data_IF_484133472466
#
_entry.id   IF_484133472466
#
_cell.length_a   1.000
_cell.length_b   1.000
_cell.length_c   1.000
_cell.angle_alpha   90.00
_cell.angle_beta   90.00
_cell.angle_gamma   90.00
#
_symmetry.space_group_name_H-M   'P 1'
#
loop_
_entity.id
_entity.type
_entity.pdbx_description
1 polymer ?
#
# COMPACT_ATOMS: atom_id res chain seq x y z
N UNK A 1 7.71 19.44 1.09
CA UNK A 1 8.57 18.79 2.13
C UNK A 1 10.23 19.28 2.30
N UNK A 2 10.68 18.75 3.55
CA UNK A 2 12.20 19.35 3.75
C UNK A 2 12.62 18.29 4.44
N UNK A 3 14.38 17.90 4.23
CA UNK A 3 14.84 16.81 5.07
C UNK A 3 16.53 16.91 4.83
N UNK A 4 17.30 16.63 5.39
CA UNK A 4 18.46 16.40 5.29
C UNK A 4 19.43 17.56 6.64
N UNK A 5 19.91 16.81 7.55
CA UNK A 5 20.39 17.50 8.28
C UNK A 5 20.08 18.55 9.64
N UNK A 6 18.73 17.92 9.48
CA UNK A 6 17.60 18.35 11.03
C UNK A 6 17.94 17.88 12.20
N UNK A 7 18.52 18.13 13.26
CA UNK A 7 18.59 17.72 14.23
C UNK A 7 18.72 18.18 15.75
N UNK A 8 17.81 19.34 15.60
CA UNK A 8 17.27 20.03 16.45
C UNK A 8 16.00 20.68 16.38
N UNK A 9 15.61 21.36 17.78
CA UNK A 9 13.74 21.83 17.54
C UNK A 9 13.85 23.26 16.68
N UNK A 10 15.27 23.62 17.19
CA UNK A 10 15.02 25.13 16.49
C UNK A 10 14.79 25.24 14.97
N UNK A 11 15.73 24.24 14.15
CA UNK A 11 15.98 24.26 12.79
C UNK A 11 14.38 23.51 12.32
N UNK A 12 13.49 22.38 13.02
CA UNK A 12 12.42 22.18 12.89
C UNK A 12 11.63 23.21 12.76
N UNK A 13 11.17 24.14 13.73
CA UNK A 13 10.67 25.54 14.04
C UNK A 13 10.64 26.67 13.00
N UNK A 14 12.16 26.96 12.84
CA UNK A 14 12.30 27.44 11.49
C UNK A 14 11.72 27.29 10.18
N UNK A 15 11.87 25.56 9.65
CA UNK A 15 11.45 25.53 8.31
C UNK A 15 9.95 25.38 8.50
N UNK A 16 9.13 25.34 9.79
CA UNK A 16 7.78 25.15 9.76
C UNK A 16 7.40 26.69 9.98
N UNK A 17 7.79 27.73 10.59
CA UNK A 17 7.84 28.99 10.30
C UNK A 17 7.75 29.84 8.93
N UNK A 18 8.46 28.95 8.31
CA UNK A 18 8.53 29.42 6.77
C UNK A 18 7.62 28.65 5.70
N UNK A 19 6.58 27.78 6.43
CA UNK A 19 5.81 27.81 5.37
C UNK A 19 6.09 26.08 4.75
N UNK A 20 7.01 25.75 5.04
CA UNK A 20 7.04 24.07 4.80
C UNK A 20 6.44 22.86 5.67
N UNK A 21 5.14 22.67 5.03
CA UNK A 21 4.47 21.53 5.32
C UNK A 21 5.01 20.27 6.43
N UNK A 22 5.81 20.12 5.84
CA UNK A 22 6.05 18.40 6.77
C UNK A 22 7.92 18.79 6.42
N UNK A 23 8.19 17.94 7.24
CA UNK A 23 9.93 17.77 7.74
C UNK A 23 9.96 16.66 7.76
N UNK A 24 11.34 16.14 7.27
CA UNK A 24 12.09 14.78 6.99
C UNK A 24 12.91 14.64 8.12
N UNK A 25 12.59 13.66 9.20
CA UNK A 25 13.97 13.35 9.79
C UNK A 25 14.36 11.77 9.70
N UNK A 26 15.97 11.62 8.93
CA UNK A 26 16.50 10.60 8.68
C UNK A 26 17.15 10.45 9.48
N UNK A 27 18.78 10.24 9.77
CA UNK A 27 19.81 9.92 10.96
C UNK A 27 18.75 9.65 12.19
N UNK A 28 18.51 10.98 12.55
CA UNK A 28 18.12 11.88 13.63
C UNK A 28 16.96 10.30 14.09
N UNK A 29 16.36 9.42 13.59
CA UNK A 29 15.44 8.44 13.83
C UNK A 29 16.16 7.01 14.51
N UNK A 30 17.35 7.08 13.97
CA UNK A 30 18.22 5.97 14.27
C UNK A 30 19.03 6.38 15.59
N UNK A 31 19.22 7.79 16.08
CA UNK A 31 20.66 8.31 16.69
C UNK A 31 19.49 9.14 17.49
N UNK A 32 18.71 9.58 17.83
CA UNK A 32 18.15 10.27 18.79
C UNK A 32 16.09 9.95 18.39
N UNK A 33 15.90 8.83 19.19
CA UNK A 33 14.59 8.56 18.90
C UNK A 33 13.65 9.19 19.48
N UNK A 34 14.57 9.51 20.91
CA UNK A 34 13.82 11.10 22.20
C UNK A 34 13.72 12.17 21.08
N UNK A 35 14.47 12.96 20.51
CA UNK A 35 14.03 13.92 19.62
C UNK A 35 13.15 13.79 18.38
N UNK A 36 12.91 12.78 17.97
CA UNK A 36 11.91 12.48 17.04
C UNK A 36 10.25 12.26 18.12
N UNK A 37 10.30 11.33 19.30
CA UNK A 37 9.31 11.73 19.95
C UNK A 37 8.91 12.99 20.41
N UNK A 38 9.73 13.88 20.78
CA UNK A 38 9.35 15.47 20.82
C UNK A 38 8.90 16.08 19.96
N UNK A 39 9.47 15.75 19.18
CA UNK A 39 8.86 16.39 17.58
C UNK A 39 7.67 16.03 17.04
N UNK A 40 7.35 14.62 16.56
CA UNK A 40 6.15 14.12 16.85
C UNK A 40 5.13 14.71 17.98
N UNK A 41 5.29 14.47 18.76
CA UNK A 41 4.55 15.03 19.80
C UNK A 41 3.77 16.52 20.08
N UNK A 42 4.93 17.59 19.22
CA UNK A 42 4.64 18.81 19.13
C UNK A 42 3.73 19.54 17.62
N UNK A 43 4.28 18.57 16.94
CA UNK A 43 3.89 18.47 15.07
C UNK A 43 3.27 17.72 14.96
N UNK A 44 3.16 16.44 15.12
CA UNK A 44 2.22 15.41 14.30
C UNK A 44 2.65 15.33 13.51
N UNK A 45 1.64 15.19 12.44
CA UNK A 45 1.60 14.99 11.08
C UNK A 45 2.39 15.89 9.97
N UNK A 46 3.25 16.99 10.66
CA UNK A 46 3.78 17.54 9.90
C UNK A 46 5.37 17.11 10.34
N UNK A 47 5.44 15.51 10.71
CA UNK A 47 6.88 15.10 10.70
C UNK A 47 6.60 13.92 10.17
N UNK A 48 7.73 13.45 8.88
CA UNK A 48 8.23 12.18 8.71
C UNK A 48 9.24 11.72 8.77
N UNK A 49 9.27 10.54 8.81
CA UNK A 49 10.49 9.69 9.31
C UNK A 49 10.95 8.89 7.85
N UNK A 50 12.33 9.71 7.67
CA UNK A 50 13.06 8.88 5.85
C UNK A 50 13.85 7.20 6.91
N UNK A 51 13.48 6.56 6.53
CA UNK A 51 14.04 5.07 5.93
C UNK A 51 14.76 4.68 5.17
N UNK A 52 16.33 4.59 5.48
CA UNK A 52 16.96 4.32 3.86
C UNK A 52 17.53 2.94 4.17
N UNK A 53 17.15 1.86 3.07
CA UNK A 53 17.48 0.68 3.19
C UNK A 53 18.21 0.12 2.58
N UNK A 54 19.48 -0.53 3.31
CA UNK A 54 20.78 -1.20 2.45
C UNK A 54 20.40 -2.18 2.73
N UNK A 55 20.34 -3.34 2.24
CA UNK A 55 20.37 -4.84 1.86
C UNK A 55 19.61 -5.68 3.44
N UNK A 56 18.49 -4.90 3.73
CA UNK A 56 17.53 -5.14 4.99
C UNK A 56 18.13 -4.23 6.10
N UNK A 57 18.82 -3.40 6.11
CA UNK A 57 19.06 -2.41 7.19
C UNK A 57 19.24 -1.48 7.15
N UNK A 58 18.85 -0.66 8.24
CA UNK A 58 18.84 1.05 8.08
C UNK A 58 20.17 1.43 7.66
N UNK A 59 20.66 2.80 6.74
CA UNK A 59 21.49 3.67 6.57
C UNK A 59 21.39 4.88 7.27
N UNK A 60 22.51 5.51 7.55
CA UNK A 60 22.41 6.94 8.19
C UNK A 60 23.62 7.29 7.45
N UNK A 61 23.82 8.81 7.42
CA UNK A 61 24.37 9.43 7.64
C UNK A 61 24.98 9.66 5.69
N UNK A 62 23.77 9.89 4.98
CA UNK A 62 23.68 9.98 3.52
C UNK A 62 24.28 9.07 2.96
N UNK A 63 24.29 7.65 3.86
CA UNK A 63 24.32 6.17 3.35
C UNK A 63 25.41 5.87 3.55
N UNK A 64 26.73 6.48 4.19
CA UNK A 64 27.62 6.51 4.42
C UNK A 64 28.02 5.49 5.96
N UNK A 65 27.16 5.67 6.53
CA UNK A 65 26.91 4.50 7.71
C UNK A 65 26.11 3.45 7.69
N UNK A 66 26.02 2.30 7.56
CA UNK A 66 25.09 1.12 7.66
C UNK A 66 25.11 0.88 9.36
N UNK A 67 23.59 0.36 9.64
CA UNK A 67 23.17 0.06 11.06
C UNK A 67 23.23 -1.41 10.86
N UNK A 68 22.98 -2.03 12.36
CA UNK A 68 22.79 -3.57 12.42
C UNK A 68 21.24 -3.40 12.35
N UNK A 69 20.31 -2.43 12.04
CA UNK A 69 18.25 -2.63 12.99
C UNK A 69 18.26 -2.96 11.02
N UNK A 70 16.93 -3.60 11.94
CA UNK A 70 16.24 -4.24 10.76
C UNK A 70 15.37 -2.52 10.07
N UNK A 71 15.20 -2.79 8.89
CA UNK A 71 14.23 -1.57 8.15
C UNK A 71 12.52 -1.67 8.65
N UNK A 72 12.09 -3.20 9.18
CA UNK A 72 10.85 -3.36 9.15
C UNK A 72 10.87 -3.23 11.05
N UNK A 73 11.41 -3.55 11.82
CA UNK A 73 12.21 -2.59 13.07
C UNK A 73 11.51 -1.69 13.09
N UNK A 74 12.55 -0.95 12.67
CA UNK A 74 12.62 0.51 13.02
C UNK A 74 11.23 1.00 12.24
N UNK A 75 10.95 0.82 11.27
CA UNK A 75 9.87 1.36 10.79
C UNK A 75 8.51 1.24 11.95
N UNK A 76 8.40 0.12 12.56
CA UNK A 76 7.00 -0.55 13.62
C UNK A 76 7.70 0.38 14.82
N UNK A 77 8.99 0.90 15.53
CA UNK A 77 9.96 1.75 16.26
C UNK A 77 9.40 3.10 16.15
N UNK A 78 9.35 3.65 15.20
CA UNK A 78 8.70 4.87 14.71
C UNK A 78 7.35 5.17 14.37
N UNK A 79 6.22 3.84 14.42
CA UNK A 79 5.10 3.71 14.58
C UNK A 79 4.75 4.05 16.23
N UNK A 80 5.33 3.38 16.92
CA UNK A 80 5.23 3.25 18.63
C UNK A 80 5.52 4.53 19.06
N UNK A 81 6.26 5.53 18.41
CA UNK A 81 6.45 6.81 18.70
C UNK A 81 5.45 7.80 18.47
N UNK A 82 4.62 7.64 17.14
CA UNK A 82 3.75 7.80 16.96
C UNK A 82 4.14 8.59 15.67
N UNK A 83 4.53 8.25 14.53
CA UNK A 83 5.02 8.88 13.58
C UNK A 83 4.01 8.28 12.28
N UNK A 84 3.84 9.01 11.93
CA UNK A 84 1.96 8.73 10.67
C UNK A 84 2.88 8.65 9.05
N UNK A 85 4.25 8.88 8.94
CA UNK A 85 4.39 9.00 7.54
C UNK A 85 6.05 8.60 7.42
N UNK A 86 5.94 7.51 6.98
CA UNK A 86 7.21 6.80 6.24
C UNK A 86 8.23 7.38 5.36
N UNK A 87 9.11 7.41 5.03
CA UNK A 87 9.68 7.61 3.53
C UNK A 87 10.79 6.41 3.87
N UNK A 88 10.07 5.35 3.12
CA UNK A 88 11.12 4.55 2.52
C UNK A 88 11.72 3.56 1.71
N UNK A 89 13.14 4.65 1.31
CA UNK A 89 14.34 4.16 0.34
C UNK A 89 14.95 3.00 0.21
N UNK A 90 14.92 2.49 -0.98
CA UNK A 90 15.42 0.85 -1.04
C UNK A 90 17.16 2.12 -1.94
N UNK A 91 18.15 1.94 -1.34
CA UNK A 91 19.34 2.22 -1.78
C UNK A 91 20.02 2.29 -3.10
N UNK A 92 19.77 0.60 -3.56
CA UNK A 92 19.80 -0.01 -4.44
C UNK A 92 19.17 0.75 -5.91
N UNK A 93 17.94 0.47 -5.22
CA UNK A 93 17.26 1.05 -6.23
C UNK A 93 16.99 3.00 -6.61
N UNK A 94 17.56 3.62 -5.78
CA UNK A 94 17.43 5.26 -6.06
C UNK A 94 18.47 5.12 -7.26
N UNK A 95 18.27 6.40 -7.62
CA UNK A 95 18.75 7.36 -9.07
C UNK A 95 18.86 6.19 -10.41
N UNK A 96 18.29 4.97 -9.66
CA UNK A 96 18.65 3.73 -11.02
C UNK A 96 17.53 3.53 -12.39
N UNK A 97 16.46 4.17 -11.98
CA UNK A 97 15.16 4.06 -12.66
C UNK A 97 14.95 2.81 -13.53
N UNK A 98 15.39 1.45 -12.41
CA UNK A 98 14.85 0.39 -12.64
C UNK A 98 13.65 -0.05 -11.94
N UNK A 99 12.58 0.58 -11.68
CA UNK A 99 11.46 0.70 -10.90
C UNK A 99 11.66 0.39 -9.42
N UNK A 100 10.85 0.65 -8.25
CA UNK A 100 10.95 0.74 -6.81
C UNK A 100 11.08 -0.78 -6.89
N UNK A 101 11.43 -1.29 -5.58
CA UNK A 101 10.84 -2.41 -4.81
C UNK A 101 9.69 -2.57 -3.86
N UNK A 102 8.99 -3.27 -5.17
CA UNK A 102 7.60 -3.28 -4.29
C UNK A 102 7.12 -4.23 -3.66
N UNK A 103 7.94 -5.45 -3.21
CA UNK A 103 8.36 -6.57 -2.53
C UNK A 103 8.72 -5.72 -0.74
N UNK A 104 9.73 -4.62 -0.82
CA UNK A 104 10.00 -4.18 0.18
C UNK A 104 8.91 -3.47 0.84
N UNK A 105 8.74 -2.51 -0.02
CA UNK A 105 7.09 -1.66 0.54
C UNK A 105 6.06 -2.47 0.85
N UNK A 106 5.72 -3.55 0.05
CA UNK A 106 4.56 -3.94 0.42
C UNK A 106 4.89 -4.90 2.44
N UNK A 107 6.08 -5.01 2.44
CA UNK A 107 6.16 -5.98 3.80
C UNK A 107 6.19 -4.34 4.85
N UNK A 108 6.45 -3.43 4.59
CA UNK A 108 6.36 -2.18 5.58
C UNK A 108 5.18 -1.85 5.22
N UNK A 109 4.58 -1.92 4.65
CA UNK A 109 3.15 -1.26 4.73
C UNK A 109 1.67 -1.84 5.23
N UNK A 110 2.36 -3.30 4.91
CA UNK A 110 1.43 -4.78 6.37
C UNK A 110 2.16 -4.53 6.91
N UNK A 111 3.51 -3.87 7.92
CA UNK A 111 3.99 -4.15 8.91
C UNK A 111 3.11 -3.15 9.90
N UNK A 112 3.05 -1.94 9.57
CA UNK A 112 2.66 -0.82 10.47
C UNK A 112 1.22 -0.15 10.12
N UNK A 113 0.50 0.39 10.32
CA UNK A 113 -0.46 1.42 9.87
C UNK A 113 0.09 2.48 9.84
N UNK A 114 1.58 3.11 9.50
CA UNK A 114 1.72 4.65 9.04
C UNK A 114 1.51 4.56 7.38
N UNK A 115 1.60 5.79 7.09
CA UNK A 115 1.52 6.41 5.70
C UNK A 115 2.26 6.17 4.94
N UNK A 116 2.76 5.05 4.07
CA UNK A 116 4.36 4.67 3.37
C UNK A 116 4.64 5.69 2.42
N UNK A 117 5.28 6.20 2.16
CA UNK A 117 5.85 7.16 1.06
C UNK A 117 6.95 6.34 -0.08
N UNK A 118 6.75 6.02 -1.07
CA UNK A 118 7.62 5.09 -1.33
C UNK A 118 9.19 6.04 -2.48
N UNK A 119 10.02 5.19 -2.35
CA UNK A 119 11.12 6.57 -2.42
C UNK A 119 12.22 5.61 -3.11
N UNK A 120 12.87 5.70 -4.30
CA UNK A 120 13.90 5.18 -5.00
C UNK A 120 13.50 4.16 -6.41
N UNK A 121 13.93 4.67 -7.39
CA UNK A 121 13.66 3.86 -8.54
C UNK A 121 12.69 4.20 -9.20
N UNK A 122 11.81 5.22 -9.61
CA UNK A 122 10.14 5.04 -9.76
C UNK A 122 10.78 6.27 -11.49
N UNK A 123 10.45 5.15 -12.30
CA UNK A 123 11.08 5.55 -13.57
C UNK A 123 10.03 5.69 -14.63
N UNK A 124 8.75 5.41 -14.69
CA UNK A 124 7.89 4.90 -15.22
C UNK A 124 5.80 5.34 -14.77
N UNK A 125 5.06 5.62 -15.94
CA UNK A 125 3.62 5.59 -15.03
C UNK A 125 3.13 3.96 -14.74
N UNK A 126 3.92 3.02 -15.25
CA UNK A 126 3.87 1.84 -14.30
C UNK A 126 3.70 1.73 -13.05
N UNK A 127 5.22 2.01 -12.98
CA UNK A 127 5.74 1.63 -10.83
C UNK A 127 4.66 2.64 -10.34
N UNK A 128 4.34 3.63 -11.10
CA UNK A 128 3.16 4.86 -10.33
C UNK A 128 1.44 4.03 -10.12
N UNK A 129 1.51 3.22 -11.24
CA UNK A 129 -0.01 2.05 -11.03
C UNK A 129 0.48 0.88 -9.72
N UNK A 130 1.20 0.37 -10.29
CA UNK A 130 2.13 -0.79 -9.15
C UNK A 130 2.06 -0.03 -7.81
N UNK A 131 2.50 1.35 -7.50
CA UNK A 131 2.78 1.41 -6.25
C UNK A 131 1.29 1.96 -5.49
N UNK A 132 0.15 2.80 -6.36
CA UNK A 132 -0.84 2.63 -5.87
C UNK A 132 -1.80 1.33 -5.79
N UNK A 133 -1.30 0.41 -6.77
CA UNK A 133 -2.06 -0.91 -6.35
C UNK A 133 -1.38 -1.74 -5.16
N UNK A 134 -0.37 -1.46 -4.65
CA UNK A 134 0.13 -1.78 -2.78
C UNK A 134 -0.19 -0.54 -2.16
N UNK A 135 -0.86 0.04 -2.27
CA UNK A 135 -1.55 1.52 -1.94
C UNK A 135 -0.95 2.34 -0.99
N UNK A 136 0.44 2.27 -1.25
CA UNK A 136 1.13 3.39 -0.49
C UNK A 136 0.70 4.60 -0.66
N UNK A 137 0.83 5.74 0.35
CA UNK A 137 0.10 7.02 0.40
C UNK A 137 0.59 7.45 -0.65
N UNK A 138 2.05 7.42 -1.15
CA UNK A 138 2.90 8.48 -2.23
C UNK A 138 4.05 7.97 -2.65
N UNK A 139 4.56 8.60 -3.70
CA UNK A 139 5.61 8.18 -4.03
C UNK A 139 6.66 9.28 -4.14
N UNK A 140 7.88 9.06 -4.39
CA UNK A 140 9.20 10.29 -4.50
C UNK A 140 9.67 9.99 -6.04
N UNK A 141 9.77 10.53 -7.06
CA UNK A 141 9.76 10.56 -8.14
C UNK A 141 11.13 11.91 -8.57
N UNK A 142 12.01 11.52 -8.86
CA UNK A 142 13.29 12.39 -8.78
C UNK A 142 13.88 12.49 -10.31
N UNK A 143 14.43 11.27 -10.73
CA UNK A 143 15.42 11.38 -11.55
C UNK A 143 14.71 11.40 -12.70
N UNK A 144 13.50 10.93 -13.13
CA UNK A 144 12.85 10.46 -13.91
C UNK A 144 11.77 11.66 -14.05
N UNK A 145 11.44 12.64 -13.42
CA UNK A 145 10.75 13.80 -13.50
C UNK A 145 12.06 14.52 -14.28
N UNK A 146 13.05 14.77 -13.70
CA UNK A 146 14.31 15.71 -14.73
C UNK A 146 14.55 15.00 -16.14
N UNK A 147 14.66 13.96 -16.68
CA UNK A 147 15.11 13.47 -17.12
C UNK A 147 13.90 13.12 -18.62
N UNK A 148 12.92 13.69 -17.63
CA UNK A 148 11.44 13.59 -18.97
C UNK A 148 10.90 12.11 -19.01
N UNK A 149 11.45 11.15 -18.15
CA UNK A 149 11.28 9.96 -18.55
C UNK A 149 9.71 9.69 -17.72
N UNK A 150 9.08 10.32 -16.90
CA UNK A 150 8.05 10.54 -16.22
C UNK A 150 7.16 11.69 -16.37
N UNK A 151 6.36 11.76 -17.13
CA UNK A 151 5.04 13.16 -17.53
C UNK A 151 4.57 13.00 -15.49
N UNK A 152 4.74 14.55 -15.07
CA UNK A 152 4.23 14.54 -13.79
C UNK A 152 2.30 14.55 -13.80
N UNK A 153 2.03 14.95 -14.76
CA UNK A 153 0.19 15.67 -15.03
C UNK A 153 -0.10 13.95 -15.14
N UNK A 154 0.76 13.27 -16.20
CA UNK A 154 0.22 12.07 -15.82
C UNK A 154 0.42 10.94 -14.90
N UNK A 155 1.52 11.09 -14.24
CA UNK A 155 1.65 10.22 -13.09
C UNK A 155 0.72 9.90 -12.25
N UNK A 156 0.16 12.17 -11.94
CA UNK A 156 -0.70 12.57 -10.56
C UNK A 156 -2.45 11.89 -10.98
N UNK A 157 -2.17 11.88 -12.45
CA UNK A 157 -3.83 11.32 -13.09
C UNK A 157 -3.66 10.06 -12.52
N UNK A 158 -2.87 9.11 -13.43
CA UNK A 158 -3.02 7.70 -12.98
C UNK A 158 -2.80 7.49 -11.14
N UNK A 159 -2.06 8.59 -10.56
CA UNK A 159 -2.23 8.00 -9.15
C UNK A 159 -3.89 7.98 -8.27
N UNK A 160 -4.58 9.38 -9.30
CA UNK A 160 -5.70 9.48 -8.63
C UNK A 160 -6.62 8.73 -9.32
N UNK A 161 -6.93 7.94 -10.23
CA UNK A 161 -7.26 7.03 -10.92
C UNK A 161 -7.79 5.63 -9.96
N UNK A 162 -6.83 5.36 -9.34
CA UNK A 162 -6.71 4.17 -8.68
C UNK A 162 -7.02 5.01 -6.67
N UNK A 163 -6.50 5.99 -6.13
CA UNK A 163 -6.92 6.34 -5.57
C UNK A 163 -8.64 6.44 -5.01
N UNK A 164 -9.30 5.42 -5.11
CA UNK A 164 -10.31 4.96 -4.29
C UNK A 164 -10.09 4.48 -3.28
N UNK A 165 -10.61 6.08 -2.74
CA UNK A 165 -10.57 6.02 -0.86
C UNK A 165 -9.97 4.67 -0.43
N UNK A 166 -8.57 4.79 0.87
CA UNK A 166 -8.44 3.72 1.55
C UNK A 166 -9.91 2.74 1.82
N UNK A 167 -9.56 1.66 1.65
CA UNK A 167 -10.79 0.73 2.02
C UNK A 167 -10.33 0.30 3.56
N UNK A 168 -10.95 1.40 4.40
CA UNK A 168 -11.17 1.43 6.20
C UNK A 168 -12.66 1.48 6.21
N UNK A 169 -13.35 0.25 6.29
CA UNK A 169 -14.96 0.46 5.85
C UNK A 169 -14.76 1.23 8.33
N UNK A 170 -15.25 2.64 8.23
CA UNK A 170 -16.09 3.10 9.36
C UNK A 170 -16.99 2.39 9.80
N UNK A 171 -17.10 2.66 10.84
CA UNK A 171 -17.96 1.05 12.04
C UNK A 171 -19.96 1.92 11.40
N UNK A 172 -19.45 3.16 11.04
CA UNK A 172 -20.96 3.47 10.60
C UNK A 172 -21.30 3.08 8.91
N UNK A 173 -19.63 2.25 8.02
CA UNK A 173 -20.47 1.77 6.53
C UNK A 173 -19.96 0.22 7.31
N UNK A 174 -19.94 -0.22 8.32
CA UNK A 174 -20.37 -1.58 8.41
C UNK A 174 -21.87 -2.04 8.31
N UNK A 175 -22.30 -1.30 9.08
CA UNK A 175 -24.32 -1.08 9.56
C UNK A 175 -24.90 -1.03 7.65
N UNK A 176 -24.02 -0.54 6.74
CA UNK A 176 -24.56 -0.24 5.08
C UNK A 176 -24.29 -1.03 4.03
N UNK A 177 -23.28 -2.59 4.88
CA UNK A 177 -23.38 -3.72 4.53
C UNK A 177 -24.42 -4.73 4.21
N UNK A 178 -25.27 -4.59 5.17
CA UNK A 178 -26.51 -5.09 5.42
C UNK A 178 -27.38 -5.44 4.57
N UNK A 179 -27.56 -3.67 3.18
CA UNK A 179 -28.36 -4.15 2.24
C UNK A 179 -28.12 -5.17 1.41
N UNK A 180 -26.40 -5.75 1.07
CA UNK A 180 -25.90 -6.57 0.07
C UNK A 180 -26.45 -7.92 0.58
N UNK A 181 -27.15 -8.07 1.94
CA UNK A 181 -27.43 -9.31 1.99
C UNK A 181 -28.93 -10.07 2.93
N UNK A 182 -29.94 -8.43 2.17
CA UNK A 182 -31.35 -9.00 2.04
C UNK A 182 -31.67 -9.99 1.63
N UNK A 183 -30.93 -9.82 0.18
CA UNK A 183 -31.69 -11.59 -0.68
C UNK A 183 -31.09 -12.70 -0.17
N UNK A 184 -30.11 -12.69 0.36
CA UNK A 184 -29.21 -14.12 0.51
C UNK A 184 -28.07 -13.65 1.68
N UNK A 185 -27.56 -14.79 2.51
CA UNK A 185 -26.55 -14.33 3.27
C UNK A 185 -25.23 -14.78 2.68
N UNK A 186 -25.35 -15.42 1.47
CA UNK A 186 -24.39 -15.51 0.48
C UNK A 186 -24.38 -14.87 -1.12
N UNK A 187 -23.80 -13.74 -1.62
CA UNK A 187 -23.79 -13.57 -2.64
C UNK A 187 -22.62 -13.77 -3.21
N UNK A 188 -23.07 -14.00 -4.56
CA UNK A 188 -21.36 -14.12 -5.58
C UNK A 188 -20.53 -13.41 -6.04
N UNK A 189 -19.35 -13.29 -5.91
CA UNK A 189 -18.09 -12.51 -5.64
C UNK A 189 -17.41 -12.40 -7.60
N UNK A 190 -17.15 -11.59 -8.37
CA UNK A 190 -16.64 -11.97 -9.17
C UNK A 190 -14.91 -11.58 -9.08
N UNK A 191 -14.39 -11.72 -8.77
CA UNK A 191 -13.12 -11.37 -9.13
C UNK A 191 -12.30 -11.13 -10.84
N UNK A 192 -11.87 -9.72 -10.60
CA UNK A 192 -11.19 -9.56 -11.91
C UNK A 192 -9.82 -8.92 -11.65
N UNK A 193 -9.22 -9.31 -12.94
CA UNK A 193 -7.83 -8.19 -12.89
C UNK A 193 -7.96 -6.95 -13.08
N UNK A 194 -7.25 -5.88 -12.39
CA UNK A 194 -7.64 -4.76 -12.41
C UNK A 194 -6.80 -3.69 -13.60
N UNK A 195 -5.89 -4.50 -13.89
CA UNK A 195 -4.69 -3.96 -15.34
C UNK A 195 -5.72 -4.37 -16.50
N UNK A 196 -6.19 -5.79 -16.88
CA UNK A 196 -6.76 -6.31 -18.17
C UNK A 196 -8.05 -6.32 -18.25
N UNK A 197 -8.78 -6.30 -16.97
CA UNK A 197 -9.74 -6.69 -17.02
C UNK A 197 -10.59 -8.07 -17.38
N UNK A 198 -9.32 -9.00 -17.02
CA UNK A 198 -9.52 -10.52 -17.25
C UNK A 198 -10.31 -11.01 -15.79
N UNK A 199 -11.35 -11.70 -16.20
CA UNK A 199 -12.00 -12.26 -14.96
C UNK A 199 -11.09 -13.47 -14.39
N UNK A 200 -10.61 -13.63 -13.54
CA UNK A 200 -9.92 -14.47 -12.85
C UNK A 200 -10.64 -15.82 -12.09
N UNK A 201 -11.55 -15.87 -11.09
CA UNK A 201 -12.25 -16.47 -10.63
C UNK A 201 -13.87 -15.81 -10.01
N UNK A 202 -14.80 -16.76 -9.51
CA UNK A 202 -15.86 -16.72 -8.71
C UNK A 202 -15.65 -17.51 -7.61
N UNK A 203 -15.95 -16.31 -6.33
CA UNK A 203 -16.43 -16.90 -4.97
C UNK A 203 -17.45 -16.78 -4.46
N UNK A 204 -17.69 -16.39 -2.97
CA UNK A 204 -18.97 -16.00 -2.39
C UNK A 204 -18.61 -15.84 -1.29
N UNK A 205 -19.08 -14.39 -0.84
CA UNK A 205 -19.14 -13.27 0.35
C UNK A 205 -20.29 -13.76 1.05
N UNK A 206 -19.89 -13.61 2.23
CA UNK A 206 -20.53 -13.60 3.31
C UNK A 206 -20.44 -12.28 4.20
N UNK A 207 -21.45 -11.64 4.77
CA UNK A 207 -21.50 -10.11 5.72
C UNK A 207 -19.69 -10.16 6.43
N UNK A 208 -19.56 -11.08 6.91
CA UNK A 208 -18.09 -10.94 7.72
C UNK A 208 -17.00 -11.12 6.82
N UNK A 209 -17.00 -11.53 5.39
CA UNK A 209 -15.74 -12.35 4.45
C UNK A 209 -15.68 -10.44 3.67
N UNK A 210 -16.90 -9.84 3.28
CA UNK A 210 -16.80 -8.80 2.80
C UNK A 210 -16.36 -7.46 3.99
N UNK A 211 -16.81 -7.73 5.12
CA UNK A 211 -16.27 -6.79 6.33
C UNK A 211 -14.68 -6.78 6.23
N UNK A 212 -14.26 -8.04 6.54
CA UNK A 212 -13.02 -8.27 6.55
C UNK A 212 -11.98 -7.88 5.03
N UNK A 213 -12.68 -7.91 4.00
CA UNK A 213 -12.11 -7.46 2.75
C UNK A 213 -11.77 -6.08 2.90
N UNK A 214 -12.83 -5.40 3.00
CA UNK A 214 -12.26 -4.28 3.43
C UNK A 214 -11.89 -3.64 4.30
N UNK A 215 -11.89 -4.14 5.27
CA UNK A 215 -11.07 -3.75 6.56
C UNK A 215 -9.59 -4.26 5.94
N UNK A 216 -8.83 -5.15 5.84
CA UNK A 216 -7.65 -5.98 5.19
C UNK A 216 -7.22 -5.71 4.01
N UNK A 217 -8.12 -4.81 2.87
CA UNK A 217 -7.34 -4.85 1.23
C UNK A 217 -7.18 -5.96 0.65
N UNK A 218 -7.54 -6.98 1.40
CA UNK A 218 -7.02 -8.26 0.77
C UNK A 218 -8.23 -9.11 0.44
N UNK A 219 -9.03 -9.88 -0.66
CA UNK A 219 -10.01 -10.58 -0.50
C UNK A 219 -9.83 -11.75 0.26
N UNK A 220 -11.34 -11.37 0.91
CA UNK A 220 -11.81 -12.96 1.81
C UNK A 220 -13.34 -13.28 1.29
N UNK A 221 -13.20 -14.89 1.41
CA UNK A 221 -14.23 -15.33 0.84
C UNK A 221 -14.79 -15.82 1.95
N UNK A 222 -16.36 -16.72 1.74
CA UNK A 222 -17.02 -18.08 2.37
C UNK A 222 -16.88 -18.88 1.81
N UNK A 223 -16.35 -20.15 2.12
CA UNK A 223 -16.75 -21.45 1.48
C UNK A 223 -18.52 -22.28 1.65
N UNK A 224 -18.80 -22.27 0.96
CA UNK A 224 -19.99 -23.01 1.22
C UNK A 224 -19.70 -24.63 1.45
N UNK A 225 -18.99 -25.59 1.18
CA UNK A 225 -18.56 -26.60 1.38
C UNK A 225 -17.47 -26.55 2.81
N UNK A 226 -17.10 -26.42 3.11
CA UNK A 226 -16.66 -26.26 4.42
C UNK A 226 -17.30 -24.96 5.33
N UNK A 227 -18.13 -24.16 5.10
CA UNK A 227 -18.41 -23.51 5.96
C UNK A 227 -17.66 -22.76 6.70
N UNK A 228 -16.60 -22.18 6.50
CA UNK A 228 -15.56 -21.19 6.89
C UNK A 228 -15.20 -19.99 5.66
N UNK A 229 -14.55 -18.85 6.62
CA UNK A 229 -13.63 -17.96 5.73
C UNK A 229 -12.23 -18.14 5.77
N UNK A 230 -12.16 -17.86 4.64
CA UNK A 230 -10.56 -17.63 3.76
C UNK A 230 -10.23 -16.64 3.22
N UNK A 231 -8.98 -16.58 3.42
CA UNK A 231 -7.85 -15.58 2.89
C UNK A 231 -7.52 -15.82 1.49
N UNK A 232 -8.18 -15.33 0.52
CA UNK A 232 -6.92 -15.86 -0.51
C UNK A 232 -5.53 -15.48 -0.61
N UNK A 233 -5.06 -16.37 -0.85
CA UNK A 233 -3.39 -16.21 -0.85
C UNK A 233 -2.76 -16.60 0.97
N UNK A 234 -3.20 -16.53 1.97
CA UNK A 234 -2.92 -17.33 2.99
C UNK A 234 -2.39 -18.14 3.18
N UNK A 235 -2.27 -19.29 2.54
CA UNK A 235 -0.94 -20.44 2.56
C UNK A 235 0.04 -20.45 1.09
N UNK A 236 -0.88 -20.45 0.22
CA UNK A 236 -0.11 -20.40 -1.27
C UNK A 236 0.84 -19.51 -1.22
N UNK A 237 0.40 -17.91 -1.02
CA UNK A 237 1.16 -16.98 -1.20
C UNK A 237 0.62 -16.21 -2.57
N UNK A 238 -0.43 -16.81 -3.42
CA UNK A 238 -1.17 -16.34 -3.99
C UNK A 238 -2.63 -15.36 -3.65
N UNK A 239 -2.04 -13.93 -3.26
CA UNK A 239 -2.87 -13.23 -2.90
C UNK A 239 -3.89 -12.10 -3.98
N UNK A 240 -4.99 -11.39 -3.43
CA UNK A 240 -5.30 -10.49 -4.43
C UNK A 240 -5.47 -9.37 -3.31
N UNK A 241 -4.86 -8.53 -3.70
CA UNK A 241 -5.42 -7.32 -3.19
C UNK A 241 -6.59 -6.23 -3.92
N UNK A 242 -7.29 -6.13 -3.18
CA UNK A 242 -8.29 -4.99 -3.78
C UNK A 242 -7.95 -3.93 -3.82
N UNK A 243 -8.57 -3.63 -5.35
CA UNK A 243 -8.53 -2.27 -5.69
C UNK A 243 -10.04 -1.50 -5.85
N UNK A 244 -10.93 -1.76 -6.01
CA UNK A 244 -12.14 -1.26 -5.91
C UNK A 244 -13.17 -2.67 -5.76
N UNK A 245 -14.57 -2.39 -5.16
CA UNK A 245 -15.56 -3.15 -5.14
C UNK A 245 -16.51 -2.58 -5.92
N UNK A 246 -17.78 -3.16 -6.35
CA UNK A 246 -18.77 -2.85 -6.98
C UNK A 246 -19.96 -3.78 -6.38
N UNK A 247 -21.22 -3.50 -6.60
CA UNK A 247 -22.38 -4.48 -6.68
C UNK A 247 -23.11 -4.09 -7.47
N UNK A 248 -23.78 -5.26 -8.05
CA UNK A 248 -24.68 -4.96 -9.06
C UNK A 248 -26.22 -4.09 -9.13
N UNK A 249 -26.96 -3.75 -10.11
CA UNK A 249 -27.67 -3.36 -10.16
C UNK A 249 -29.05 -3.50 -8.81
N UNK A 250 -28.95 -4.19 -8.43
CA UNK A 250 -30.30 -4.91 -7.48
C UNK A 250 -29.20 -5.44 -6.00
N UNK A 251 -28.09 -4.93 -6.21
CA UNK A 251 -27.23 -5.48 -4.94
C UNK A 251 -27.34 -6.67 -4.49
N UNK A 252 -26.93 -7.81 -5.25
CA UNK A 252 -26.80 -9.49 -4.92
C UNK A 252 -26.14 -9.82 -5.47
N UNK A 253 -24.72 -9.23 -6.12
CA UNK A 253 -23.55 -9.39 -7.19
C UNK A 253 -22.60 -8.82 -6.72
N UNK A 254 -21.43 -9.09 -6.35
CA UNK A 254 -20.11 -8.29 -6.72
C UNK A 254 -18.93 -8.28 -7.25
N UNK A 255 -18.59 -7.38 -7.98
CA UNK A 255 -17.12 -7.37 -8.78
C UNK A 255 -16.08 -6.49 -8.18
N UNK A 256 -15.55 -7.60 -7.68
CA UNK A 256 -13.61 -7.30 -6.90
C UNK A 256 -13.05 -6.89 -8.17
N UNK A 257 -12.20 -5.71 -8.07
CA UNK A 257 -11.20 -5.32 -8.90
C UNK A 257 -9.99 -5.65 -8.59
N UNK A 258 -8.78 -6.40 -8.54
CA UNK A 258 -7.47 -6.88 -7.82
C UNK A 258 -6.35 -6.75 -8.72
N UNK A 259 -5.09 -6.91 -7.63
CA UNK A 259 -4.01 -6.84 -8.33
C UNK A 259 -3.75 -8.39 -7.70
N UNK A 260 -3.62 -9.52 -8.61
CA UNK A 260 -3.52 -10.18 -8.47
C UNK A 260 -1.86 -11.12 -8.44
N UNK A 261 -1.90 -11.71 -7.28
CA UNK A 261 0.02 -12.02 -7.08
C UNK A 261 -0.17 -13.70 -7.33
N UNK A 262 0.56 -14.11 -8.11
CA UNK A 262 0.51 -15.39 -8.54
C UNK A 262 -0.59 -16.33 -9.31
N UNK A 263 -1.12 -17.58 -9.31
CA UNK A 263 -2.10 -17.58 -9.84
C UNK A 263 -3.76 -17.53 -9.06
N UNK A 264 -4.18 -17.51 -10.08
CA UNK A 264 -5.74 -17.31 -8.78
C UNK A 264 -6.46 -18.90 -8.84
N UNK A 265 -6.00 -19.44 -9.69
CA UNK A 265 -6.10 -20.64 -9.58
C UNK A 265 -5.57 -21.85 -8.79
N UNK A 266 -6.32 -23.08 -8.59
CA UNK A 266 -5.72 -23.80 -7.62
C UNK A 266 -4.80 -24.72 -8.14
N UNK A 267 -5.07 -24.89 -9.94
CA UNK A 267 -4.09 -25.83 -10.60
C UNK A 267 -3.22 -24.90 -11.51
N UNK A 268 -2.56 -24.23 -10.48
CA UNK A 268 -1.71 -22.81 -10.91
C UNK A 268 -1.94 -22.21 -12.22
N UNK A 269 -2.90 -21.75 -12.69
CA UNK A 269 -3.71 -21.13 -14.04
C UNK A 269 -3.97 -19.86 -13.25
N UNK A 270 -3.64 -19.00 -14.17
CA UNK A 270 -3.77 -17.55 -13.92
C UNK A 270 -5.27 -17.45 -13.37
N UNK A 271 -6.14 -17.89 -14.59
CA UNK A 271 -7.60 -17.52 -14.14
C UNK A 271 -8.21 -18.69 -14.44
N UNK A 272 -9.07 -19.07 -13.43
CA UNK A 272 -10.04 -20.11 -13.28
C UNK A 272 -10.97 -20.56 -14.71
N UNK A 273 -11.51 -19.48 -15.58
CA UNK A 273 -11.80 -19.77 -16.75
C UNK A 273 -11.28 -19.48 -17.70
N UNK A 274 -10.34 -20.94 -18.24
CA UNK A 274 -9.27 -21.46 -18.91
C UNK A 274 -10.07 -22.37 -20.09
N UNK A 275 -11.27 -23.31 -19.70
CA UNK A 275 -11.61 -23.92 -20.52
C UNK A 275 -13.07 -23.48 -21.40
N UNK A 276 -12.52 -23.50 -22.30
CA UNK A 276 -13.54 -23.03 -23.76
C UNK A 276 -14.99 -23.90 -23.62
N UNK A 277 -15.86 -23.67 -23.70
CA UNK A 277 -17.28 -24.61 -24.00
C UNK A 277 -17.26 -24.32 -25.21
N UNK A 278 -17.77 -23.25 -25.91
CA UNK A 278 -18.03 -23.16 -27.39
C UNK A 278 -17.28 -21.59 -27.53
N UNK A 279 -17.10 -21.88 -29.03
CA UNK A 279 -17.08 -20.47 -29.52
C UNK A 279 -17.62 -20.19 -30.84
N UNK A 280 -17.95 -19.10 -31.85
CA UNK A 280 -19.10 -18.86 -32.55
C UNK A 280 -17.98 -18.14 -33.39
#
# INVERSE_FOLDING_TARGET
EVGGGIRNMDTVEYYLSHGINRIILGSAALHSPEFVRETVKKYGKKIAVGIDALKGKVAAEGWTAQSEVDYLEMAKRMEDIGVRYLIVTDIYKDGTMNGPNLVMLDKVNRAVSCNIIASGGVSNLKDIVDLNALGVYGAIAGKSIYTKALDLTAAITASQRLSGKSFKCSEEEEDHLERYFKKSELIPCIVQEASTNEVLMLAYMNRESMAKTLGTGYTWFYSRSRQTLWNKGATSGHTQKVISMYADCDDDTLLVKVVQTGAACHTGSHSCFYKEIARN
#
